data_IF_422766675427
#
_entry.id   IF_422766675427
#
_cell.length_a   1.000
_cell.length_b   1.000
_cell.length_c   1.000
_cell.angle_alpha   90.00
_cell.angle_beta   90.00
_cell.angle_gamma   90.00
#
_symmetry.space_group_name_H-M   'P 1'
#
loop_
_entity.id
_entity.type
_entity.pdbx_description
1 polymer ?
#
# COMPACT_ATOMS: atom_id res chain seq x y z
N UNK A 1 0.85 55.53 -40.28
CA UNK A 1 -0.85 56.04 -40.18
C UNK A 1 -1.48 55.10 -40.27
N UNK A 2 -2.32 55.61 -39.28
CA UNK A 2 -3.04 54.45 -37.93
C UNK A 2 -4.77 54.35 -39.37
N UNK A 3 -5.17 53.19 -38.11
CA UNK A 3 -6.31 52.49 -38.04
C UNK A 3 -6.75 51.05 -38.63
N UNK A 4 -7.07 49.73 -38.34
CA UNK A 4 -8.12 49.55 -37.51
C UNK A 4 -8.89 49.01 -38.37
N UNK A 5 -9.00 47.54 -38.10
CA UNK A 5 -10.39 46.25 -37.93
C UNK A 5 -11.32 46.71 -38.79
N UNK A 6 -12.11 45.43 -39.86
CA UNK A 6 -13.68 45.12 -39.25
C UNK A 6 -13.81 43.42 -39.60
N UNK A 7 -13.46 42.79 -38.59
CA UNK A 7 -14.35 41.26 -38.16
C UNK A 7 -14.35 40.40 -39.68
N UNK A 8 -13.93 39.21 -39.56
CA UNK A 8 -13.89 38.07 -39.84
C UNK A 8 -13.03 36.79 -39.02
N UNK A 9 -13.46 37.07 -37.84
CA UNK A 9 -13.18 36.16 -37.09
C UNK A 9 -13.97 34.70 -36.75
N UNK A 10 -13.32 33.68 -37.34
CA UNK A 10 -14.22 32.69 -37.04
C UNK A 10 -12.50 31.66 -37.18
N UNK A 11 -12.78 30.97 -36.09
CA UNK A 11 -11.73 29.72 -35.62
C UNK A 11 -10.93 30.76 -34.67
N UNK A 12 -10.05 29.66 -33.63
CA UNK A 12 -10.34 28.67 -32.90
C UNK A 12 -10.23 28.92 -31.09
N UNK A 13 -11.13 28.00 -30.15
CA UNK A 13 -11.28 28.14 -29.29
C UNK A 13 -10.19 27.19 -28.25
N UNK A 14 -8.73 27.32 -28.99
CA UNK A 14 -7.74 26.69 -28.57
C UNK A 14 -6.30 27.74 -28.18
N UNK A 15 -6.07 28.77 -26.94
CA UNK A 15 -4.74 29.33 -27.28
C UNK A 15 -5.21 30.17 -25.78
N UNK A 16 -5.22 29.14 -24.84
CA UNK A 16 -4.29 29.11 -23.65
C UNK A 16 -2.79 27.98 -23.52
N UNK A 17 -2.15 28.36 -22.82
CA UNK A 17 -1.27 28.05 -22.52
C UNK A 17 -1.60 26.91 -20.95
N UNK A 18 -2.47 25.76 -21.00
CA UNK A 18 -2.64 24.96 -19.69
C UNK A 18 -1.07 24.36 -18.82
N UNK A 19 -0.28 25.64 -18.32
CA UNK A 19 -0.10 24.87 -17.10
C UNK A 19 0.31 26.29 -16.30
N UNK A 20 -1.28 26.26 -15.50
CA UNK A 20 -1.12 26.60 -13.81
C UNK A 20 -0.35 25.62 -13.10
N UNK A 21 0.07 26.17 -12.34
CA UNK A 21 0.83 25.50 -10.70
C UNK A 21 -0.05 24.50 -10.58
N UNK A 22 0.32 23.22 -10.37
CA UNK A 22 -0.56 22.54 -9.79
C UNK A 22 -1.56 22.84 -8.37
N UNK A 23 -3.01 22.77 -8.72
CA UNK A 23 -3.93 23.23 -7.24
C UNK A 23 -3.26 22.25 -6.08
N UNK A 24 -4.48 22.73 -5.06
CA UNK A 24 -4.57 21.78 -3.98
C UNK A 24 -5.48 20.98 -4.19
N UNK A 25 -6.58 20.97 -4.82
CA UNK A 25 -7.38 19.88 -5.43
C UNK A 25 -6.74 18.67 -6.43
N UNK A 26 -5.33 19.54 -7.07
CA UNK A 26 -4.82 18.42 -8.11
C UNK A 26 -3.78 17.65 -7.15
N UNK A 27 -3.61 18.22 -6.11
CA UNK A 27 -2.64 17.09 -5.16
C UNK A 27 -3.68 16.27 -4.95
N UNK A 28 -4.12 16.58 -4.14
CA UNK A 28 -5.36 15.64 -3.22
C UNK A 28 -6.19 14.39 -4.49
N UNK A 29 -6.40 14.92 -6.14
CA UNK A 29 -6.66 13.91 -6.18
C UNK A 29 -5.71 12.90 -7.20
N UNK A 30 -4.33 13.31 -7.23
CA UNK A 30 -3.17 13.18 -7.35
C UNK A 30 -2.90 11.78 -6.39
N UNK A 31 -3.15 12.18 -5.11
CA UNK A 31 -2.99 11.43 -3.69
C UNK A 31 -4.10 10.38 -3.66
N UNK A 32 -5.55 10.58 -4.39
CA UNK A 32 -6.84 9.15 -4.41
C UNK A 32 -6.16 8.15 -5.36
N UNK A 33 -5.96 8.90 -6.80
CA UNK A 33 -5.21 8.34 -7.97
C UNK A 33 -3.94 7.18 -7.46
N UNK A 34 -3.10 7.64 -7.23
CA UNK A 34 -2.21 6.93 -6.24
C UNK A 34 -2.45 5.73 -5.55
N UNK A 35 -3.11 5.90 -4.62
CA UNK A 35 -3.93 5.19 -3.65
C UNK A 35 -4.65 3.79 -4.26
N UNK A 36 -5.63 4.52 -5.14
CA UNK A 36 -6.52 3.77 -6.26
C UNK A 36 -5.51 2.47 -7.10
N UNK A 37 -4.08 3.18 -7.98
CA UNK A 37 -3.85 2.59 -8.01
C UNK A 37 -2.78 1.27 -7.39
N UNK A 38 -2.20 1.94 -6.46
CA UNK A 38 -1.85 0.92 -5.20
C UNK A 38 -2.36 -0.28 -4.72
N UNK A 39 -3.75 0.15 -4.85
CA UNK A 39 -4.79 -0.95 -4.54
C UNK A 39 -5.22 -2.13 -5.60
N UNK A 40 -5.27 -1.42 -6.67
CA UNK A 40 -5.27 -2.16 -7.68
C UNK A 40 -3.88 -3.17 -8.22
N UNK A 41 -3.25 -2.66 -7.84
CA UNK A 41 -1.53 -3.55 -8.37
C UNK A 41 -1.69 -4.74 -6.70
N UNK A 42 -2.05 -4.48 -5.78
CA UNK A 42 -2.47 -5.30 -4.37
C UNK A 42 -3.41 -6.23 -4.44
N UNK A 43 -3.89 -5.74 -5.46
CA UNK A 43 -5.10 -6.89 -5.85
C UNK A 43 -4.58 -7.88 -7.22
N UNK A 44 -3.74 -7.58 -7.89
CA UNK A 44 -3.52 -8.51 -9.29
C UNK A 44 -2.60 -9.29 -8.53
N UNK A 45 -1.71 -8.44 -7.55
CA UNK A 45 -0.10 -9.31 -6.50
C UNK A 45 -1.00 -10.72 -6.22
N UNK A 46 -2.25 -10.44 -5.29
CA UNK A 46 -3.24 -11.73 -4.64
C UNK A 46 -3.78 -12.39 -5.87
N UNK A 47 -4.37 -11.59 -6.93
CA UNK A 47 -4.84 -12.81 -7.81
C UNK A 47 -3.55 -13.96 -8.63
N UNK A 48 -2.96 -13.13 -8.93
CA UNK A 48 -1.46 -14.75 -9.30
C UNK A 48 -1.32 -15.32 -8.61
N UNK A 49 -1.19 -15.13 -7.17
CA UNK A 49 -0.57 -15.89 -6.12
C UNK A 49 -2.18 -16.39 -5.90
N UNK A 50 -3.06 -16.30 -6.00
CA UNK A 50 -4.25 -17.09 -5.37
C UNK A 50 -4.70 -17.00 -4.26
N UNK A 51 -4.11 -15.77 -3.81
CA UNK A 51 -4.23 -15.25 -2.44
C UNK A 51 -5.76 -14.54 -1.84
N UNK A 52 -6.22 -14.68 -0.96
CA UNK A 52 -7.51 -13.73 -0.17
C UNK A 52 -6.44 -11.90 -0.08
N UNK A 53 -6.86 -11.57 0.97
CA UNK A 53 -6.14 -9.99 0.97
C UNK A 53 -5.47 -10.16 2.37
N UNK A 54 -6.18 -11.00 3.43
CA UNK A 54 -5.94 -11.36 4.62
C UNK A 54 -4.54 -12.30 4.66
N UNK A 55 -4.79 -13.24 3.56
CA UNK A 55 -2.94 -14.31 3.29
C UNK A 55 -2.24 -13.29 2.99
N UNK A 56 -2.47 -12.35 1.78
CA UNK A 56 -1.39 -11.48 1.40
C UNK A 56 -0.35 -10.62 3.01
N UNK A 57 -1.67 -9.88 3.74
CA UNK A 57 -1.27 -9.35 4.83
C UNK A 57 -0.32 -10.50 6.23
N UNK A 58 -0.94 -11.14 5.89
CA UNK A 58 -0.08 -12.19 7.05
C UNK A 58 0.99 -13.09 6.62
N UNK A 59 1.17 -13.64 5.26
CA UNK A 59 2.36 -13.30 4.72
C UNK A 59 3.81 -12.26 4.65
N UNK A 60 3.11 -11.06 4.47
CA UNK A 60 4.25 -10.06 4.53
C UNK A 60 4.48 -9.92 6.77
N UNK A 61 3.90 -10.08 7.58
CA UNK A 61 4.14 -10.08 8.56
C UNK A 61 5.16 -11.37 9.26
N UNK A 62 4.81 -12.38 8.28
CA UNK A 62 5.63 -13.88 8.67
C UNK A 62 6.91 -13.30 8.21
N UNK A 63 7.14 -12.92 6.70
CA UNK A 63 8.57 -12.12 5.74
C UNK A 63 8.77 -11.44 6.99
N UNK A 64 8.28 -10.31 7.93
CA UNK A 64 8.87 -9.19 8.36
C UNK A 64 9.49 -9.40 9.89
N UNK A 65 8.74 -10.52 10.14
CA UNK A 65 9.50 -11.19 11.83
C UNK A 65 10.38 -12.48 11.34
N UNK A 66 10.46 -12.79 10.20
CA UNK A 66 11.80 -13.97 9.56
C UNK A 66 12.74 -12.58 9.46
N UNK A 67 12.84 -12.10 8.75
CA UNK A 67 14.24 -10.59 8.67
C UNK A 67 14.35 -10.33 9.99
N UNK A 68 13.79 -10.48 11.17
CA UNK A 68 14.20 -9.59 12.50
C UNK A 68 14.64 -11.23 13.26
N UNK A 69 14.66 -12.59 13.15
CA UNK A 69 15.09 -13.62 13.65
C UNK A 69 13.70 -13.88 14.62
N UNK A 70 12.40 -13.13 14.31
CA UNK A 70 11.89 -13.95 15.68
C UNK A 70 10.41 -14.73 14.56
N UNK A 71 10.02 -15.22 15.67
CA UNK A 71 9.17 -16.32 14.83
C UNK A 71 7.69 -16.25 15.24
N UNK A 72 6.72 -16.73 14.91
CA UNK A 72 5.35 -16.05 15.29
C UNK A 72 4.27 -17.52 14.82
N UNK A 73 3.51 -17.32 16.37
CA UNK A 73 2.74 -18.20 16.23
C UNK A 73 1.17 -17.77 15.46
N UNK A 74 0.17 -19.17 15.30
CA UNK A 74 -1.34 -18.28 15.25
C UNK A 74 -1.66 -17.58 15.80
N UNK A 75 -1.39 -17.65 17.08
CA UNK A 75 -2.16 -16.41 18.18
C UNK A 75 -1.94 -14.95 17.91
N UNK A 76 -0.16 -14.84 17.13
CA UNK A 76 0.25 -13.58 17.24
C UNK A 76 -0.21 -12.96 15.82
N UNK A 77 -0.69 -14.32 14.78
CA UNK A 77 -1.17 -13.37 13.29
C UNK A 77 -2.50 -13.21 13.80
N UNK A 78 -3.30 -13.88 15.01
CA UNK A 78 -4.63 -13.37 14.84
C UNK A 78 -5.04 -12.11 15.54
N UNK A 79 -4.21 -11.73 16.52
CA UNK A 79 -3.73 -10.29 17.62
C UNK A 79 -3.45 -9.44 16.38
N UNK A 80 -2.38 -9.43 15.14
CA UNK A 80 -2.02 -8.31 14.50
C UNK A 80 -2.64 -8.27 13.15
N UNK A 81 -3.61 -9.52 13.03
CA UNK A 81 -4.56 -9.21 12.30
C UNK A 81 -6.08 -9.51 12.25
N UNK A 82 -6.41 -8.71 14.03
CA UNK A 82 -7.53 -8.02 14.22
C UNK A 82 -8.68 -9.85 14.13
N UNK A 83 -8.15 -10.75 13.77
CA UNK A 83 -8.97 -12.21 14.02
C UNK A 83 -8.92 -13.31 15.24
N UNK A 84 -10.66 -13.78 14.93
CA UNK A 84 -10.75 -14.85 15.89
C UNK A 84 -10.11 -16.21 15.46
N UNK A 85 -9.66 -16.64 16.65
CA UNK A 85 -8.88 -18.19 16.66
C UNK A 85 -9.81 -19.15 15.22
N UNK A 86 -10.53 -19.43 15.21
CA UNK A 86 -11.29 -20.02 13.87
C UNK A 86 -10.52 -19.91 12.59
N UNK A 87 -10.53 -18.11 12.46
CA UNK A 87 -10.39 -17.61 11.36
C UNK A 87 -9.21 -17.46 10.83
N UNK A 88 -8.07 -17.26 11.88
CA UNK A 88 -6.51 -17.32 11.15
C UNK A 88 -6.12 -19.01 11.15
N UNK A 89 -6.80 -19.78 12.04
CA UNK A 89 -6.86 -21.23 11.89
C UNK A 89 -6.85 -21.54 10.52
N UNK A 90 -8.10 -21.10 9.66
CA UNK A 90 -8.64 -21.01 8.23
C UNK A 90 -7.60 -20.48 7.16
N UNK A 91 -7.56 -19.27 7.50
CA UNK A 91 -6.29 -18.42 6.87
C UNK A 91 -4.89 -19.45 7.29
N UNK A 92 -4.43 -19.66 8.14
CA UNK A 92 -2.99 -20.86 8.25
C UNK A 92 -3.01 -21.99 7.33
N UNK A 93 -4.54 -22.53 7.35
CA UNK A 93 -4.68 -23.94 6.20
C UNK A 93 -4.16 -24.17 5.12
N UNK A 94 -5.47 -22.43 4.78
CA UNK A 94 -5.17 -22.32 3.21
C UNK A 94 -3.91 -21.90 2.93
N UNK A 95 -3.21 -20.90 3.52
CA UNK A 95 -1.95 -21.05 3.37
C UNK A 95 -0.56 -21.83 3.15
N UNK A 96 -1.20 -22.85 3.87
CA UNK A 96 -0.13 -24.24 3.48
C UNK A 96 -0.57 -25.18 2.55
N UNK A 97 -2.20 -25.31 2.30
CA UNK A 97 -2.44 -26.21 1.37
C UNK A 97 -2.02 -25.22 -0.29
N UNK A 98 -1.68 -24.28 0.07
CA UNK A 98 -0.79 -23.42 -1.64
C UNK A 98 0.78 -23.58 -1.42
N UNK A 99 0.74 -24.07 -0.14
CA UNK A 99 2.41 -24.12 -0.23
C UNK A 99 3.44 -22.85 0.00
N UNK A 100 2.83 -22.02 1.15
CA UNK A 100 2.89 -20.34 1.32
C UNK A 100 3.64 -20.46 2.71
N UNK A 101 3.54 -21.21 3.38
CA UNK A 101 3.61 -21.78 5.12
C UNK A 101 3.84 -23.14 5.38
N UNK A 102 4.70 -23.05 6.10
CA UNK A 102 4.50 -24.46 6.98
C UNK A 102 4.52 -24.55 8.41
N UNK A 103 4.23 -25.49 9.15
CA UNK A 103 4.33 -25.46 10.80
C UNK A 103 5.01 -26.36 11.13
N UNK A 104 5.81 -25.24 12.21
CA UNK A 104 7.36 -26.48 12.49
C UNK A 104 6.95 -26.31 14.34
N UNK A 105 7.80 -27.21 14.71
CA UNK A 105 7.48 -27.30 16.04
C UNK A 105 8.43 -25.92 16.66
N UNK A 106 7.91 -25.03 17.49
CA UNK A 106 8.77 -24.11 18.10
C UNK A 106 10.18 -24.58 18.80
N UNK A 107 11.49 -23.60 18.36
CA UNK A 107 12.53 -24.16 18.71
C UNK A 107 12.86 -24.77 19.96
N UNK A 108 12.05 -23.31 20.66
CA UNK A 108 12.61 -23.78 22.41
C UNK A 108 11.60 -24.34 23.43
N UNK A 109 10.17 -24.49 22.65
CA UNK A 109 9.17 -25.19 23.04
C UNK A 109 8.60 -26.21 22.16
N UNK A 110 8.89 -27.62 22.09
CA UNK A 110 7.72 -28.43 21.56
C UNK A 110 6.85 -28.69 21.25
N UNK A 111 5.96 -28.12 22.75
CA UNK A 111 4.69 -28.17 22.67
C UNK A 111 3.73 -27.12 22.09
N UNK A 112 4.80 -25.75 21.54
CA UNK A 112 4.30 -25.08 20.62
C UNK A 112 4.40 -25.09 19.15
N UNK A 113 3.89 -24.72 18.22
CA UNK A 113 3.80 -24.55 16.84
C UNK A 113 3.93 -22.83 16.06
N UNK A 114 5.04 -22.70 15.19
CA UNK A 114 5.15 -21.58 14.28
C UNK A 114 4.72 -21.93 13.27
N UNK A 115 4.36 -21.02 12.67
CA UNK A 115 4.37 -20.61 11.22
C UNK A 115 5.24 -20.01 10.16
N UNK A 116 5.87 -20.12 9.62
CA UNK A 116 6.87 -20.05 8.88
C UNK A 116 6.91 -19.92 7.80
N UNK A 117 6.97 -19.37 6.64
CA UNK A 117 7.04 -18.69 5.09
C UNK A 117 7.90 -20.01 4.49
N UNK A 118 7.24 -20.23 3.29
CA UNK A 118 8.24 -21.15 2.66
C UNK A 118 9.16 -20.16 1.33
N UNK A 119 10.33 -20.62 1.39
CA UNK A 119 11.33 -20.14 0.35
C UNK A 119 10.98 -19.48 -0.46
N UNK A 120 10.04 -20.64 -1.43
CA UNK A 120 9.64 -20.09 -2.84
C UNK A 120 8.50 -18.89 -2.75
N UNK A 121 7.85 -18.95 -1.45
CA UNK A 121 6.89 -17.45 -1.22
C UNK A 121 8.00 -16.48 -1.03
N UNK A 122 8.87 -16.61 -0.22
CA UNK A 122 9.73 -15.29 0.06
C UNK A 122 9.92 -14.89 -1.34
N UNK A 123 10.74 -15.45 -2.00
CA UNK A 123 11.31 -14.79 -4.06
C UNK A 123 9.73 -14.92 -4.35
N UNK A 124 8.56 -15.47 -4.61
CA UNK A 124 7.47 -14.76 -4.98
C UNK A 124 7.58 -13.43 -4.86
N UNK A 125 6.86 -13.72 -3.53
CA UNK A 125 6.56 -12.29 -2.43
C UNK A 125 7.47 -11.22 -2.93
N UNK A 126 9.12 -10.98 -2.94
CA UNK A 126 10.45 -10.38 -3.23
C UNK A 126 10.19 -10.36 -4.89
N UNK A 127 9.87 -11.26 -5.57
CA UNK A 127 9.78 -10.79 -7.09
C UNK A 127 9.19 -9.40 -7.37
N UNK A 128 7.61 -10.15 -6.76
CA UNK A 128 6.41 -9.57 -7.39
C UNK A 128 6.76 -7.98 -6.48
N UNK A 129 6.73 -7.54 -5.35
CA UNK A 129 6.63 -6.51 -4.51
C UNK A 129 7.95 -5.90 -4.81
N UNK A 130 8.65 -6.55 -4.77
CA UNK A 130 10.38 -5.90 -4.97
C UNK A 130 10.34 -5.08 -6.27
N UNK A 131 10.19 -5.69 -7.21
CA UNK A 131 10.21 -5.41 -8.41
C UNK A 131 9.30 -3.77 -8.39
N UNK A 132 8.08 -3.47 -7.33
CA UNK A 132 7.59 -2.88 -7.91
C UNK A 132 8.07 -1.39 -6.77
N UNK A 133 8.42 -1.75 -5.41
CA UNK A 133 9.37 -1.11 -4.23
C UNK A 133 10.79 -0.56 -5.38
N UNK A 134 11.36 -1.46 -5.94
CA UNK A 134 12.66 -0.97 -6.52
C UNK A 134 11.83 0.51 -8.01
N UNK A 135 10.86 0.49 -8.81
CA UNK A 135 10.77 1.47 -9.44
C UNK A 135 10.02 2.51 -8.63
N UNK A 136 9.84 2.15 -7.45
CA UNK A 136 9.12 3.48 -6.52
C UNK A 136 10.38 4.16 -5.61
N UNK A 137 11.73 3.42 -5.29
CA UNK A 137 12.70 3.70 -5.26
C UNK A 137 13.65 4.53 -6.23
N UNK A 138 13.48 3.93 -7.65
CA UNK A 138 14.25 4.73 -8.76
C UNK A 138 13.44 6.36 -9.30
N UNK A 139 12.10 5.99 -8.86
CA UNK A 139 11.91 8.05 -8.80
C UNK A 139 12.14 8.52 -7.77
N UNK A 140 12.01 8.14 -6.33
CA UNK A 140 12.57 8.99 -5.24
C UNK A 140 14.24 9.23 -5.50
N UNK A 141 15.13 7.97 -6.42
CA UNK A 141 16.16 8.26 -6.50
C UNK A 141 16.55 9.43 -7.48
N UNK A 142 15.65 9.62 -8.77
CA UNK A 142 15.80 10.72 -10.00
C UNK A 142 15.32 11.81 -8.91
N UNK A 143 14.82 12.02 -7.60
CA UNK A 143 14.66 13.64 -7.35
C UNK A 143 15.92 14.27 -6.62
N UNK A 144 15.58 15.40 -6.40
CA UNK A 144 17.04 16.28 -5.66
C UNK A 144 16.89 16.31 -4.14
N UNK A 145 17.88 16.93 -3.40
CA UNK A 145 17.23 16.37 -1.91
C UNK A 145 16.40 17.02 -1.06
N UNK A 146 16.42 18.63 -2.22
CA UNK A 146 15.00 19.87 -1.51
C UNK A 146 13.61 18.93 -1.93
N UNK A 147 13.24 18.73 -3.44
CA UNK A 147 12.63 17.80 -3.85
C UNK A 147 11.76 16.90 -2.77
N UNK A 148 12.95 15.71 -2.11
CA UNK A 148 12.72 15.06 -1.64
C UNK A 148 12.30 14.85 -0.13
N UNK A 149 12.78 15.97 0.74
CA UNK A 149 12.56 16.76 1.62
C UNK A 149 11.11 17.31 1.71
N UNK A 150 10.74 17.97 0.89
CA UNK A 150 9.78 18.91 0.51
C UNK A 150 8.68 17.41 0.35
N UNK A 151 8.51 16.65 -0.16
CA UNK A 151 7.58 15.32 -0.42
C UNK A 151 7.77 14.71 1.17
N UNK A 152 9.06 14.06 1.40
CA UNK A 152 8.37 13.55 2.66
C UNK A 152 7.69 14.49 4.00
N UNK A 153 8.17 15.90 3.67
CA UNK A 153 7.26 16.07 4.61
C UNK A 153 5.59 16.76 4.50
N UNK A 154 5.73 16.39 3.14
CA UNK A 154 3.90 16.60 3.07
C UNK A 154 3.52 15.42 3.22
N UNK A 155 4.01 13.96 2.94
CA UNK A 155 3.33 13.58 3.18
C UNK A 155 3.46 12.61 4.96
N UNK A 156 4.38 13.00 5.09
CA UNK A 156 4.36 12.83 6.98
C UNK A 156 3.37 13.79 7.36
N UNK A 157 3.05 15.06 6.90
CA UNK A 157 1.67 15.80 7.77
C UNK A 157 0.42 14.76 7.08
N UNK A 158 0.39 14.79 6.23
CA UNK A 158 -0.75 13.93 5.26
C UNK A 158 -1.15 12.83 6.45
N UNK A 159 -0.06 11.79 6.29
CA UNK A 159 -0.27 10.81 7.64
C UNK A 159 -1.16 11.31 8.74
N UNK A 160 -0.24 12.80 9.29
CA UNK A 160 -1.19 12.78 11.01
C UNK A 160 -2.71 13.60 10.53
N UNK A 161 -3.11 14.13 9.33
CA UNK A 161 -3.96 14.71 8.81
C UNK A 161 -5.19 13.63 8.70
N UNK A 162 -5.18 12.36 8.44
CA UNK A 162 -5.54 11.38 7.86
C UNK A 162 -5.77 10.34 9.00
N UNK A 163 -4.82 10.37 9.86
CA UNK A 163 -5.09 9.66 10.99
C UNK A 163 -5.88 9.97 12.28
N UNK A 164 -5.79 11.51 12.21
CA UNK A 164 -7.00 12.36 13.17
C UNK A 164 -8.39 13.08 12.56
N UNK A 165 -8.81 11.58 12.16
CA UNK A 165 -10.18 11.89 11.59
C UNK A 165 -11.37 12.08 13.31
N UNK A 166 -11.43 13.57 13.19
CA UNK A 166 -12.03 13.97 14.23
C UNK A 166 -13.41 12.79 14.62
N UNK A 167 -13.83 12.08 15.57
CA UNK A 167 -14.32 11.48 16.27
C UNK A 167 -15.54 12.65 16.56
N UNK A 168 -16.51 12.14 15.51
CA UNK A 168 -17.66 12.85 15.18
C UNK A 168 -18.58 12.88 16.34
N UNK A 169 -18.30 14.17 17.62
CA UNK A 169 -19.41 14.49 18.57
C UNK A 169 -20.50 14.04 18.32
N UNK A 170 -21.30 12.87 17.93
CA UNK A 170 -22.44 12.69 18.49
C UNK A 170 -23.39 12.95 19.48
N UNK A 171 -23.66 14.52 19.43
CA UNK A 171 -24.20 15.88 20.44
C UNK A 171 -25.66 15.73 19.52
N UNK A 172 -26.27 15.51 20.12
CA UNK A 172 -27.60 15.95 20.35
C UNK A 172 -29.04 15.71 19.47
N UNK A 173 -29.54 14.80 19.90
CA UNK A 173 -31.20 14.49 19.05
C UNK A 173 -32.09 14.10 20.35
N UNK A 174 -32.21 14.43 21.38
CA UNK A 174 -33.10 14.09 22.73
C UNK A 174 -34.37 15.26 22.39
#
# INVERSE_FOLDING_TARGET
MTHIDARGTASSGYWYPGHGRPTSVDVLNLLRRYRAAEAQMRARTRASMGMGETDLLALRLLLQAERRGEVLRQRDLASALGLASPSVTALVDRLVKSGHVRREPHPDDRRATIVVPTKDTDDEVRATLGAMHRRMIDVIDAMDDEQTEAVAGFLDRMVTAVEHVDEHHEASGA
#
